data_IF_016032711753
#
_entry.id   IF_016032711753
#
_cell.length_a   1.000
_cell.length_b   1.000
_cell.length_c   1.000
_cell.angle_alpha   90.00
_cell.angle_beta   90.00
_cell.angle_gamma   90.00
#
_symmetry.space_group_name_H-M   'P 1'
#
loop_
_entity.id
_entity.type
_entity.pdbx_description
1 polymer ?
#
# COMPACT_ATOMS: atom_id res chain seq x y z
N UNK A 1 -45.65 -23.41 -5.93
CA UNK A 1 -44.92 -21.64 -6.40
C UNK A 1 -44.01 -21.08 -5.76
N UNK A 2 -44.96 -20.11 -4.76
CA UNK A 2 -44.32 -19.30 -3.68
C UNK A 2 -42.78 -19.75 -2.92
N UNK A 3 -42.85 -21.37 -2.44
CA UNK A 3 -41.63 -21.77 -1.70
C UNK A 3 -40.26 -21.47 -2.50
N UNK A 4 -40.52 -21.94 -4.11
CA UNK A 4 -39.74 -21.98 -4.93
C UNK A 4 -38.65 -21.06 -4.81
N UNK A 5 -39.65 -19.31 -4.88
CA UNK A 5 -38.67 -18.01 -5.26
C UNK A 5 -37.46 -17.56 -3.92
N UNK A 6 -38.33 -18.17 -2.67
CA UNK A 6 -37.69 -17.64 -1.50
C UNK A 6 -35.99 -18.68 -1.75
N UNK A 7 -36.00 -19.61 -2.23
CA UNK A 7 -34.72 -20.79 -2.21
C UNK A 7 -33.90 -19.81 -3.61
N UNK A 8 -34.39 -19.09 -4.09
CA UNK A 8 -33.78 -19.08 -5.68
C UNK A 8 -32.79 -17.26 -4.97
N UNK A 9 -34.13 -16.68 -4.16
CA UNK A 9 -32.70 -15.57 -3.75
C UNK A 9 -31.45 -15.29 -2.63
N UNK A 10 -31.82 -16.69 -2.13
CA UNK A 10 -30.71 -17.20 -0.66
C UNK A 10 -29.05 -17.57 -1.52
N UNK A 11 -28.97 -17.12 -3.27
CA UNK A 11 -28.38 -17.96 -3.50
C UNK A 11 -26.76 -16.87 -4.11
N UNK A 12 -27.35 -16.02 -4.02
CA UNK A 12 -26.21 -14.41 -4.25
C UNK A 12 -25.24 -13.49 -3.39
N UNK A 13 -24.78 -14.21 -2.26
CA UNK A 13 -24.19 -13.89 -1.45
C UNK A 13 -22.43 -14.35 -2.40
N UNK A 14 -22.02 -13.77 -3.31
CA UNK A 14 -20.78 -13.65 -4.10
C UNK A 14 -19.84 -12.48 -2.93
N UNK A 15 -19.45 -13.35 -2.02
CA UNK A 15 -18.12 -13.28 -1.16
C UNK A 15 -17.26 -13.01 -2.05
N UNK A 16 -17.09 -11.52 -2.10
CA UNK A 16 -16.45 -10.78 -3.00
C UNK A 16 -14.59 -10.86 -2.09
N UNK A 17 -13.57 -11.59 -2.61
CA UNK A 17 -12.51 -12.31 -2.50
C UNK A 17 -11.43 -10.77 -2.58
N UNK A 18 -11.88 -9.75 -1.88
CA UNK A 18 -10.94 -8.62 -1.95
C UNK A 18 -9.42 -8.63 -1.47
N UNK A 19 -8.21 -8.50 -2.40
CA UNK A 19 -7.39 -8.05 -1.92
C UNK A 19 -7.28 -7.58 -1.03
N UNK A 20 -6.40 -8.08 0.41
CA UNK A 20 -6.78 -7.40 1.55
C UNK A 20 -5.26 -7.60 1.83
N UNK A 21 -4.62 -6.63 2.48
CA UNK A 21 -2.83 -6.57 3.08
C UNK A 21 -2.92 -6.81 4.18
N UNK A 22 -1.88 -7.67 4.80
CA UNK A 22 -1.68 -8.59 5.94
C UNK A 22 -0.79 -7.95 6.65
N UNK A 23 0.40 -7.22 6.13
CA UNK A 23 1.38 -6.28 6.50
C UNK A 23 1.86 -5.52 5.65
N UNK A 24 2.70 -4.45 6.66
CA UNK A 24 3.51 -3.58 6.21
C UNK A 24 4.79 -3.79 6.41
N UNK A 25 5.97 -3.42 5.88
CA UNK A 25 7.35 -3.36 6.55
C UNK A 25 7.93 -2.33 5.71
N UNK A 26 8.91 -1.17 7.02
CA UNK A 26 9.18 0.29 6.51
C UNK A 26 10.31 0.14 7.12
N UNK A 27 11.54 0.90 6.60
CA UNK A 27 12.72 0.95 6.99
C UNK A 27 12.39 2.60 7.34
N UNK A 28 12.78 3.12 8.29
CA UNK A 28 13.06 4.29 9.26
C UNK A 28 14.54 5.12 8.79
N UNK A 29 14.48 6.13 8.24
CA UNK A 29 15.69 7.21 8.63
C UNK A 29 15.81 8.12 9.46
N UNK A 30 16.95 8.63 9.67
CA UNK A 30 17.12 9.28 10.71
C UNK A 30 17.60 9.10 12.12
N UNK A 31 17.57 7.33 12.45
CA UNK A 31 17.55 6.55 13.21
C UNK A 31 19.41 6.78 13.98
N UNK A 32 19.21 7.43 15.15
CA UNK A 32 20.55 7.54 15.84
C UNK A 32 20.34 6.22 17.15
N UNK A 33 19.13 6.41 17.56
CA UNK A 33 19.28 5.05 18.96
C UNK A 33 18.15 4.35 19.41
N UNK A 34 18.68 3.48 20.03
CA UNK A 34 17.32 2.50 20.40
C UNK A 34 16.44 3.21 20.99
N UNK A 35 16.02 4.49 21.63
CA UNK A 35 14.50 5.32 22.43
C UNK A 35 14.11 6.14 20.93
N UNK A 36 14.99 6.28 19.65
CA UNK A 36 14.04 6.59 18.46
C UNK A 36 13.33 5.16 18.20
N UNK A 37 14.39 4.15 17.98
CA UNK A 37 13.20 2.60 17.72
C UNK A 37 11.80 2.54 18.41
N UNK A 38 12.06 2.74 19.95
CA UNK A 38 10.94 2.83 20.79
C UNK A 38 9.88 4.01 20.55
N UNK A 39 9.96 5.43 19.92
CA UNK A 39 9.15 6.14 19.61
C UNK A 39 8.26 6.46 18.39
N UNK A 40 8.93 5.45 17.42
CA UNK A 40 8.16 4.82 16.04
C UNK A 40 7.00 3.59 16.43
N UNK A 41 7.74 2.69 17.63
CA UNK A 41 7.21 1.28 17.10
C UNK A 41 5.69 1.76 18.50
N UNK A 42 6.03 2.19 19.37
CA UNK A 42 4.88 3.34 20.07
C UNK A 42 3.84 3.71 18.73
N UNK A 43 3.88 4.63 17.86
CA UNK A 43 3.23 5.43 16.80
C UNK A 43 2.30 4.27 16.15
N UNK A 44 3.38 3.51 15.59
CA UNK A 44 2.53 2.14 14.56
C UNK A 44 2.16 1.49 15.61
N UNK A 45 2.09 1.26 16.80
CA UNK A 45 1.18 0.22 17.82
C UNK A 45 0.12 0.64 18.19
N UNK A 46 -0.21 2.24 18.31
CA UNK A 46 -1.27 2.65 18.86
C UNK A 46 -2.10 2.92 17.55
N UNK A 47 -1.98 2.83 16.14
CA UNK A 47 -2.86 2.83 15.46
C UNK A 47 -3.74 1.38 15.11
N UNK A 48 -5.37 1.78 14.90
CA UNK A 48 -6.38 1.24 15.78
C UNK A 48 -6.46 -0.23 14.47
N UNK A 49 -5.80 -0.35 13.60
CA UNK A 49 -6.11 -1.39 12.21
C UNK A 49 -4.67 -2.27 12.94
N UNK A 50 -3.75 -2.32 13.91
CA UNK A 50 -2.52 -2.59 13.73
C UNK A 50 -2.70 -3.71 14.93
N UNK A 51 -2.32 -5.27 14.94
CA UNK A 51 -2.59 -5.92 14.98
C UNK A 51 -0.79 -6.40 16.54
N UNK A 52 0.13 -6.42 15.78
CA UNK A 52 1.41 -6.60 16.27
C UNK A 52 2.40 -5.79 15.32
N UNK A 53 3.79 -5.04 16.13
CA UNK A 53 4.64 -4.58 15.23
C UNK A 53 6.13 -5.05 15.69
N UNK A 54 6.95 -5.28 15.10
CA UNK A 54 8.14 -6.38 14.93
C UNK A 54 9.34 -5.34 14.64
N UNK A 55 10.68 -5.24 15.42
CA UNK A 55 11.26 -4.67 15.33
C UNK A 55 12.83 -4.64 14.91
N UNK A 56 13.12 -4.36 13.87
CA UNK A 56 14.62 -4.86 14.06
C UNK A 56 15.75 -3.60 14.07
N UNK A 57 16.11 -3.64 15.21
CA UNK A 57 16.72 -2.09 15.31
C UNK A 57 18.25 -1.85 14.61
N UNK A 58 18.51 -3.10 14.28
CA UNK A 58 19.98 -3.09 13.14
C UNK A 58 19.55 -2.51 12.38
N UNK A 59 18.43 -2.54 11.27
CA UNK A 59 18.42 -2.23 9.91
C UNK A 59 17.43 -1.17 9.85
N UNK A 60 16.97 -0.62 10.97
CA UNK A 60 15.56 0.51 11.72
C UNK A 60 14.60 -0.18 10.74
N UNK A 61 14.19 -1.17 10.78
CA UNK A 61 12.87 -2.05 9.97
C UNK A 61 12.07 -2.20 10.72
N UNK A 62 10.78 -1.97 10.86
CA UNK A 62 9.74 -1.86 11.41
C UNK A 62 8.50 -2.98 10.15
N UNK A 63 8.18 -3.90 10.82
CA UNK A 63 7.21 -4.90 10.34
C UNK A 63 5.69 -4.57 10.84
N UNK A 64 4.87 -3.95 10.60
CA UNK A 64 3.13 -4.20 11.14
C UNK A 64 2.56 -5.02 10.39
N UNK A 65 1.64 -5.74 11.77
CA UNK A 65 1.10 -6.49 11.10
C UNK A 65 -0.46 -5.79 11.45
N UNK A 66 -1.10 -6.64 10.53
CA UNK A 66 -2.49 -5.85 10.40
C UNK A 66 -3.59 -6.74 11.32
N UNK A 67 -4.61 -6.43 11.48
CA UNK A 67 -5.91 -7.00 12.14
C UNK A 67 -6.63 -7.62 10.92
N UNK A 68 -7.49 -8.47 11.15
CA UNK A 68 -7.90 -9.58 10.13
C UNK A 68 -9.10 -8.37 10.18
N UNK A 69 -9.43 -8.91 8.69
CA UNK A 69 -11.27 -7.57 8.31
C UNK A 69 -11.08 -6.54 8.96
N UNK A 70 -9.83 -5.51 8.89
CA UNK A 70 -9.80 -4.02 9.39
C UNK A 70 -8.87 -4.00 7.91
N UNK A 71 -9.31 -3.01 7.03
CA UNK A 71 -8.70 -1.75 6.58
C UNK A 71 -7.70 -1.08 6.99
N UNK A 72 -6.13 -1.59 6.20
CA UNK A 72 -5.01 -0.81 6.65
C UNK A 72 -4.89 0.37 6.10
N UNK A 73 -4.71 1.70 7.15
CA UNK A 73 -4.70 2.97 6.47
C UNK A 73 -2.76 3.38 6.17
N UNK A 74 -2.49 3.03 4.69
CA UNK A 74 -0.95 3.15 4.17
C UNK A 74 -0.47 4.88 4.82
N UNK A 75 -1.01 5.68 4.46
CA UNK A 75 -1.01 7.26 4.62
C UNK A 75 -0.68 7.32 6.37
N UNK A 76 -1.69 6.74 7.11
CA UNK A 76 -1.72 6.53 8.59
C UNK A 76 0.02 5.93 8.76
N UNK A 77 0.18 4.92 8.74
CA UNK A 77 1.78 4.12 8.75
C UNK A 77 2.86 5.68 8.77
N UNK A 78 2.71 6.31 7.64
CA UNK A 78 3.98 6.96 7.50
C UNK A 78 3.70 8.66 8.02
N UNK A 79 2.50 8.71 8.02
CA UNK A 79 2.65 10.09 8.98
C UNK A 79 2.49 9.43 10.61
N UNK A 80 2.36 8.24 11.12
CA UNK A 80 2.92 8.03 12.45
C UNK A 80 4.63 7.99 12.64
N UNK A 81 5.01 7.91 11.28
CA UNK A 81 6.63 7.98 11.70
C UNK A 81 6.93 9.14 11.82
N UNK A 82 6.39 9.74 10.80
CA UNK A 82 6.44 11.39 10.53
C UNK A 82 6.58 12.33 11.76
N UNK A 83 5.14 12.11 12.60
CA UNK A 83 4.91 12.53 13.53
C UNK A 83 5.33 12.24 14.92
N UNK A 84 6.56 11.12 14.80
CA UNK A 84 7.40 10.70 15.76
C UNK A 84 8.62 11.49 15.57
N UNK A 85 8.85 12.08 14.50
CA UNK A 85 9.96 13.07 14.18
C UNK A 85 10.87 12.41 13.18
N UNK A 86 10.55 11.41 12.26
CA UNK A 86 11.61 10.51 11.65
C UNK A 86 10.83 10.56 10.01
N UNK A 87 11.73 10.33 9.05
CA UNK A 87 11.29 9.90 7.82
C UNK A 87 11.08 8.34 7.59
N UNK A 88 10.46 7.98 6.37
CA UNK A 88 10.44 6.69 5.75
C UNK A 88 11.12 6.72 4.30
N UNK A 89 12.60 5.16 4.77
CA UNK A 89 13.30 5.63 3.66
C UNK A 89 13.14 4.95 2.88
N UNK A 90 11.98 3.50 2.73
CA UNK A 90 11.25 2.43 2.01
C UNK A 90 9.99 2.16 2.98
N UNK A 91 9.13 1.28 2.46
CA UNK A 91 7.87 1.12 2.55
C UNK A 91 7.49 -0.32 1.97
N UNK A 92 6.96 -1.20 2.34
CA UNK A 92 6.33 -2.28 1.16
C UNK A 92 4.89 -2.53 2.22
N UNK A 93 4.32 -3.15 1.13
CA UNK A 93 2.59 -3.89 2.05
C UNK A 93 2.62 -5.22 1.14
N UNK A 94 2.54 -6.15 1.94
CA UNK A 94 2.16 -7.42 1.30
C UNK A 94 0.51 -7.77 1.86
N UNK A 95 -0.32 -8.33 0.61
CA UNK A 95 -1.02 -8.85 0.96
C UNK A 95 -1.29 -10.18 -0.06
N UNK A 96 -2.73 -10.62 0.63
CA UNK A 96 -3.28 -11.90 -1.11
C UNK A 96 -4.27 -11.22 -1.86
N UNK A 97 -3.63 -11.64 -3.28
CA UNK A 97 -4.35 -11.47 -4.60
C UNK A 97 -5.07 -12.75 -5.19
N UNK A 98 -5.78 -12.27 -5.88
CA UNK A 98 -6.36 -13.67 -7.02
C UNK A 98 -6.47 -13.13 -8.02
N UNK A 99 -5.50 -13.37 -8.98
CA UNK A 99 -5.23 -13.09 -10.59
C UNK A 99 -5.58 -11.85 -10.84
N UNK A 100 -4.76 -11.01 -10.09
CA UNK A 100 -5.17 -9.49 -10.31
C UNK A 100 -3.78 -9.42 -11.38
N UNK A 101 -4.22 -8.93 -13.02
CA UNK A 101 -3.61 -8.96 -13.62
C UNK A 101 -3.01 -7.04 -13.35
N UNK A 102 -1.56 -6.68 -13.71
CA UNK A 102 -1.13 -5.69 -13.17
C UNK A 102 -0.24 -5.31 -15.11
N UNK A 103 0.40 -3.81 -14.85
CA UNK A 103 0.83 -3.66 -15.94
C UNK A 103 1.63 -2.14 -15.71
N UNK A 104 2.64 -1.89 -16.28
CA UNK A 104 3.27 -0.55 -16.36
C UNK A 104 2.16 0.64 -17.01
N UNK A 105 2.06 2.10 -16.00
CA UNK A 105 1.25 2.78 -15.95
C UNK A 105 -0.25 2.11 -16.43
N UNK A 106 -0.66 1.40 -15.71
CA UNK A 106 -1.89 1.12 -15.18
C UNK A 106 -2.35 1.10 -14.16
N UNK A 107 -3.52 1.75 -13.77
CA UNK A 107 -4.06 2.37 -12.40
C UNK A 107 -5.38 1.16 -12.24
N UNK A 108 -5.43 0.21 -11.32
CA UNK A 108 -5.74 -0.43 -10.72
C UNK A 108 -6.42 -0.48 -8.82
N UNK A 109 -7.63 -0.95 -9.14
CA UNK A 109 -8.02 -0.84 -7.90
C UNK A 109 -7.63 -2.31 -6.87
N UNK A 110 -7.43 -2.47 -5.51
CA UNK A 110 -7.21 -3.12 -4.62
C UNK A 110 -7.37 -2.63 -3.61
N UNK A 111 -8.66 -3.61 -3.60
CA UNK A 111 -10.02 -3.45 -2.15
C UNK A 111 -10.44 -2.06 -2.42
N UNK A 112 -10.53 -1.05 -1.85
CA UNK A 112 -10.85 0.14 -2.03
C UNK A 112 -10.16 1.42 -2.39
N UNK A 113 -8.80 0.76 -2.73
CA UNK A 113 -8.20 2.28 -2.84
C UNK A 113 -7.67 1.96 -4.52
N UNK A 114 -7.01 2.66 -5.18
CA UNK A 114 -6.57 2.81 -6.61
C UNK A 114 -5.14 3.33 -6.70
N UNK A 115 -4.21 2.23 -7.30
CA UNK A 115 -2.89 1.99 -7.66
C UNK A 115 -2.21 2.24 -8.99
N UNK A 116 -1.74 2.78 -8.94
CA UNK A 116 -0.70 3.12 -10.37
C UNK A 116 0.80 1.89 -10.21
N UNK A 117 0.48 1.81 -11.09
CA UNK A 117 1.96 0.95 -11.00
C UNK A 117 2.74 1.17 -11.87
N UNK A 118 3.72 1.40 -11.25
CA UNK A 118 5.38 1.90 -12.81
C UNK A 118 6.42 0.71 -12.31
N UNK A 119 6.93 0.31 -13.76
CA UNK A 119 8.32 0.06 -13.83
C UNK A 119 8.52 -1.67 -13.46
N UNK A 120 7.38 -1.91 -13.66
CA UNK A 120 6.27 -3.35 -13.85
C UNK A 120 6.76 -4.03 -15.40
N UNK A 121 6.84 -5.14 -15.05
CA UNK A 121 6.17 -5.77 -16.60
C UNK A 121 4.63 -6.00 -16.57
N UNK A 122 4.22 -6.25 -17.17
CA UNK A 122 2.63 -6.75 -17.52
C UNK A 122 2.69 -8.16 -16.90
N UNK A 123 1.86 -8.53 -15.93
CA UNK A 123 1.87 -9.58 -15.53
C UNK A 123 0.66 -10.26 -14.31
N UNK A 124 0.37 -11.17 -13.80
CA UNK A 124 -0.42 -11.95 -12.92
C UNK A 124 -0.71 -12.24 -11.72
N UNK A 125 -0.85 -11.07 -10.50
CA UNK A 125 -0.30 -10.95 -9.08
C UNK A 125 -1.37 -12.42 -8.66
N UNK A 126 -0.86 -13.21 -7.90
CA UNK A 126 -1.56 -14.58 -7.25
C UNK A 126 -1.04 -14.87 -6.05
N UNK A 127 -1.69 -15.14 -4.94
CA UNK A 127 -1.12 -15.58 -3.66
C UNK A 127 -1.11 -14.20 -2.72
N UNK A 128 0.33 -14.46 -1.73
CA UNK A 128 0.90 -13.67 -1.31
C UNK A 128 1.88 -13.02 -2.14
N UNK A 129 1.75 -11.75 -2.27
CA UNK A 129 3.11 -10.66 -2.69
C UNK A 129 3.05 -9.51 -1.92
N UNK A 130 4.46 -9.23 -2.07
CA UNK A 130 4.74 -7.93 -1.50
C UNK A 130 5.12 -7.13 -2.47
N UNK A 131 3.64 -5.50 -2.58
CA UNK A 131 4.55 -4.51 -3.55
C UNK A 131 5.68 -3.44 -2.77
N UNK A 132 6.06 -2.59 -3.42
CA UNK A 132 6.78 -1.21 -3.27
C UNK A 132 5.63 0.03 -2.71
N UNK A 133 5.56 0.53 -2.26
CA UNK A 133 5.30 2.56 -2.24
C UNK A 133 6.43 2.80 -2.60
N UNK A 134 6.00 3.47 -4.18
CA UNK A 134 7.00 4.29 -4.29
C UNK A 134 6.57 5.91 -4.64
N UNK A 135 5.80 6.39 -3.46
CA UNK A 135 5.09 7.90 -3.22
C UNK A 135 6.21 8.47 -2.87
N UNK A 136 5.55 10.10 -2.94
CA UNK A 136 6.78 10.88 -2.22
C UNK A 136 6.32 11.11 -0.45
N UNK A 137 7.55 10.62 0.19
CA UNK A 137 7.59 10.48 1.38
C UNK A 137 7.16 9.31 2.52
N UNK A 138 7.29 7.71 1.40
CA UNK A 138 7.37 6.41 1.41
C UNK A 138 8.69 6.06 1.07
N UNK A 139 9.56 7.34 -0.01
CA UNK A 139 11.20 6.46 -0.40
C UNK A 139 11.83 7.70 -0.06
N UNK A 140 13.12 7.55 -0.12
CA UNK A 140 13.82 8.96 -0.16
C UNK A 140 14.18 9.55 -1.09
N UNK A 141 14.21 10.66 -1.32
CA UNK A 141 14.25 11.70 -2.32
C UNK A 141 14.87 11.18 -3.50
N UNK A 142 16.35 10.49 -3.35
CA UNK A 142 16.58 9.78 -4.39
C UNK A 142 16.09 8.71 -5.33
N UNK A 143 15.63 7.61 -4.50
CA UNK A 143 14.33 6.60 -5.29
C UNK A 143 13.76 7.65 -5.93
N UNK A 144 12.69 8.17 -4.84
CA UNK A 144 11.03 9.00 -5.42
C UNK A 144 11.50 9.12 -6.94
N UNK A 145 12.52 10.25 -7.22
CA UNK A 145 13.11 10.65 -8.39
C UNK A 145 13.39 9.61 -9.44
N UNK A 146 14.07 8.48 -9.23
CA UNK A 146 14.40 7.32 -9.97
C UNK A 146 12.75 6.82 -10.85
N UNK A 147 11.54 7.17 -9.62
CA UNK A 147 10.27 6.32 -10.28
C UNK A 147 9.50 7.43 -10.87
N UNK A 148 9.23 8.80 -10.19
CA UNK A 148 8.64 10.02 -10.92
C UNK A 148 9.17 10.20 -12.38
N UNK A 149 10.82 9.82 -12.56
CA UNK A 149 11.27 9.78 -13.91
C UNK A 149 10.71 8.75 -15.16
N UNK A 150 9.75 7.71 -14.31
CA UNK A 150 9.75 6.59 -15.31
C UNK A 150 8.14 6.33 -15.53
N UNK A 151 7.28 7.83 -15.42
CA UNK A 151 6.22 8.04 -15.80
C UNK A 151 6.26 9.76 -16.11
N UNK A 152 4.83 9.73 -16.95
CA UNK A 152 4.64 11.14 -17.30
C UNK A 152 3.49 11.56 -16.72
N UNK A 153 2.68 10.44 -15.88
CA UNK A 153 1.43 10.63 -15.14
C UNK A 153 1.97 11.94 -14.34
N UNK A 154 0.46 13.07 -14.12
CA UNK A 154 1.00 14.14 -12.87
C UNK A 154 0.42 13.85 -11.54
N UNK A 155 -0.49 12.23 -11.53
CA UNK A 155 -0.01 11.80 -9.92
C UNK A 155 0.70 11.01 -9.52
N UNK A 156 1.58 10.64 -10.23
CA UNK A 156 3.18 10.57 -9.64
C UNK A 156 3.35 11.98 -8.85
N UNK A 157 3.54 12.87 -8.84
CA UNK A 157 3.73 14.30 -8.16
C UNK A 157 3.16 14.08 -7.13
N UNK A 158 1.63 14.42 -7.34
CA UNK A 158 0.55 14.80 -6.37
C UNK A 158 -0.18 13.66 -5.23
N UNK A 159 0.27 12.25 -5.40
CA UNK A 159 -0.73 11.23 -5.16
C UNK A 159 -2.14 11.44 -5.25
N UNK A 160 -3.09 12.00 -6.16
CA UNK A 160 -4.01 12.24 -6.55
C UNK A 160 -4.24 12.06 -8.03
N UNK A 161 -5.29 11.35 -8.36
CA UNK A 161 -5.61 11.60 -9.37
C UNK A 161 -6.18 12.68 -10.78
N UNK A 162 -6.14 12.80 -11.61
CA UNK A 162 -5.70 14.25 -12.39
C UNK A 162 -6.58 13.56 -13.83
N UNK A 163 -6.49 14.59 -15.09
CA UNK A 163 -7.12 14.46 -16.32
C UNK A 163 -6.58 13.46 -16.79
N UNK A 164 -5.05 12.36 -16.33
CA UNK A 164 -4.10 11.35 -17.12
C UNK A 164 -5.41 10.44 -16.33
N UNK A 165 -5.84 10.06 -15.28
CA UNK A 165 -6.31 8.70 -14.21
C UNK A 165 -7.80 8.69 -15.10
N UNK A 166 -8.30 9.70 -15.17
CA UNK A 166 -9.88 9.87 -15.68
C UNK A 166 -9.79 9.15 -16.60
N UNK A 167 -8.91 9.25 -17.77
CA UNK A 167 -9.53 8.19 -18.90
C UNK A 167 -9.24 6.88 -18.63
N UNK A 168 -8.33 6.00 -17.73
CA UNK A 168 -8.79 5.05 -16.74
C UNK A 168 -9.98 4.88 -16.07
N UNK A 169 -11.07 5.51 -15.77
CA UNK A 169 -12.48 5.31 -15.40
C UNK A 169 -11.82 5.60 -13.84
N UNK A 170 -10.70 6.22 -13.46
CA UNK A 170 -10.28 6.82 -11.65
C UNK A 170 -11.16 8.29 -11.87
N UNK A 171 -11.80 8.34 -10.87
CA UNK A 171 -12.88 9.78 -10.57
C UNK A 171 -11.77 10.89 -9.71
N UNK A 172 -12.03 12.25 -10.14
CA UNK A 172 -11.10 13.33 -9.80
C UNK A 172 -10.52 13.49 -8.73
N UNK A 173 -9.15 13.83 -8.39
CA UNK A 173 -9.26 13.86 -6.63
C UNK A 173 -8.85 12.71 -5.82
N UNK A 174 -9.35 11.43 -6.10
CA UNK A 174 -8.86 10.47 -5.08
C UNK A 174 -7.16 10.03 -5.06
N UNK A 175 -7.24 9.52 -3.88
CA UNK A 175 -5.65 9.39 -3.81
C UNK A 175 -5.09 7.76 -4.36
N UNK A 176 -4.36 8.00 -5.21
CA UNK A 176 -3.64 7.80 -6.37
C UNK A 176 -2.30 6.71 -5.39
N UNK A 177 -2.25 5.62 -4.85
CA UNK A 177 -0.72 5.03 -4.39
C UNK A 177 -0.17 4.86 -5.74
N UNK A 178 1.48 5.19 -5.83
CA UNK A 178 2.38 4.44 -7.09
C UNK A 178 2.73 3.66 -6.28
N UNK A 179 3.15 2.38 -6.91
CA UNK A 179 3.57 0.58 -6.53
C UNK A 179 4.34 0.50 -7.53
N UNK A 180 5.18 -0.38 -7.45
CA UNK A 180 6.43 -1.71 -7.77
C UNK A 180 6.34 -2.76 -7.24
N UNK A 181 7.07 -3.78 -7.93
CA UNK A 181 7.38 -5.45 -7.79
C UNK A 181 8.45 -5.21 -7.20
N UNK A 182 9.42 -5.94 -6.03
CA UNK A 182 10.68 -6.45 -5.55
C UNK A 182 11.38 -5.30 -4.61
N UNK A 183 11.86 -6.05 -3.82
CA UNK A 183 12.36 -5.06 -2.86
C UNK A 183 13.40 -4.04 -3.49
N UNK A 184 13.06 -2.98 -2.33
CA UNK A 184 14.05 -1.87 -2.66
C UNK A 184 15.31 -1.36 -3.60
N UNK A 185 14.78 -0.71 -4.31
CA UNK A 185 16.33 -0.08 -5.15
C UNK A 185 17.01 0.63 -4.15
N UNK A 186 17.82 -0.62 -3.69
CA UNK A 186 18.94 0.26 -2.56
C UNK A 186 19.88 1.48 -3.52
#
# INVERSE_FOLDING_TARGET
MKKLIFILLLGLFTASVQAQFTKASLQASGLTCSMCNNAIYKALKALPFVASVETNVKNATFITVFKDNVAADIDAIKNAVEDAGFSVASFTVTGKFDHLAIGNDKHIVIGDRHFHFVKVNDQVLNGEKTITIVDKGFLSVRNFKKFSAATSMACMQTGKSGSCCEKEGVAANMRVYHATLGTNPG
#
